data_IF_008025798470
#
_entry.id   IF_008025798470
#
_cell.length_a   1.000
_cell.length_b   1.000
_cell.length_c   1.000
_cell.angle_alpha   90.00
_cell.angle_beta   90.00
_cell.angle_gamma   90.00
#
_symmetry.space_group_name_H-M   'P 1'
#
loop_
_entity.id
_entity.type
_entity.pdbx_description
1 polymer ?
#
# COMPACT_ATOMS: atom_id res chain seq x y z
N UNK A 1 12.29 -19.77 14.45
CA UNK A 1 12.52 -18.68 13.65
C UNK A 1 12.89 -17.63 14.30
N UNK A 2 14.06 -16.52 13.99
CA UNK A 2 14.30 -15.55 14.58
C UNK A 2 14.18 -14.39 13.56
N UNK A 3 13.61 -13.04 13.86
CA UNK A 3 14.24 -12.27 13.01
C UNK A 3 15.04 -11.42 13.31
N UNK A 4 15.72 -10.72 12.53
CA UNK A 4 16.94 -9.94 12.76
C UNK A 4 15.66 -8.45 13.42
N UNK A 5 16.26 -7.45 13.63
CA UNK A 5 15.77 -6.18 13.70
C UNK A 5 15.24 -5.58 12.31
N UNK A 6 16.50 -6.00 10.88
CA UNK A 6 16.01 -5.35 9.56
C UNK A 6 14.88 -6.48 9.23
N UNK A 7 14.40 -7.65 9.91
CA UNK A 7 12.89 -8.27 9.34
C UNK A 7 11.90 -8.25 10.00
N UNK A 8 11.84 -7.25 11.08
CA UNK A 8 10.89 -6.70 11.77
C UNK A 8 9.81 -6.71 10.77
N UNK A 9 8.46 -6.76 12.01
CA UNK A 9 7.09 -6.81 10.86
C UNK A 9 6.98 -5.36 10.20
N UNK A 10 7.30 -4.43 10.95
CA UNK A 10 7.55 -2.44 10.09
C UNK A 10 8.05 -2.47 9.17
N UNK A 11 9.41 -3.45 9.15
CA UNK A 11 10.62 -3.33 8.17
C UNK A 11 9.97 -3.92 7.06
N UNK A 12 9.43 -4.80 7.19
CA UNK A 12 8.44 -5.85 5.96
C UNK A 12 7.40 -5.17 5.62
N UNK A 13 6.28 -4.39 6.08
CA UNK A 13 5.37 -3.57 5.93
C UNK A 13 5.90 -2.55 4.79
N UNK A 14 7.30 -2.01 5.68
CA UNK A 14 7.57 -0.39 4.62
C UNK A 14 8.13 -1.27 3.67
N UNK A 15 8.62 -2.52 2.93
CA UNK A 15 8.70 -2.80 2.04
C UNK A 15 7.10 -3.02 0.95
N UNK A 16 6.49 -3.88 1.63
CA UNK A 16 5.63 -4.11 1.35
C UNK A 16 4.34 -2.94 0.56
N UNK A 17 4.96 -1.91 1.33
CA UNK A 17 4.52 -0.45 0.91
C UNK A 17 5.09 0.07 -0.07
N UNK A 18 6.13 -0.41 -0.16
CA UNK A 18 7.04 0.60 -1.75
C UNK A 18 6.64 -0.43 -2.68
N UNK A 19 6.38 -1.68 -2.62
CA UNK A 19 5.69 -2.53 -3.80
C UNK A 19 4.25 -1.86 -4.53
N UNK A 20 3.32 -1.32 -3.23
CA UNK A 20 2.34 -0.74 -3.78
C UNK A 20 2.66 0.22 -4.42
N UNK A 21 3.41 1.53 -3.89
CA UNK A 21 3.53 2.22 -4.82
C UNK A 21 4.29 2.29 -6.31
N UNK A 22 5.13 0.89 -6.44
CA UNK A 22 5.29 0.98 -7.68
C UNK A 22 4.39 0.31 -8.71
N UNK A 23 3.36 -0.68 -7.78
CA UNK A 23 2.43 -1.24 -8.95
C UNK A 23 1.60 0.05 -9.46
N UNK A 24 1.64 1.10 -8.55
CA UNK A 24 0.63 2.28 -8.82
C UNK A 24 1.48 3.18 -9.68
N UNK A 25 2.96 3.52 -9.92
CA UNK A 25 3.41 4.05 -10.89
C UNK A 25 3.33 3.49 -11.88
N UNK A 26 3.68 1.76 -11.96
CA UNK A 26 3.38 1.36 -13.11
C UNK A 26 2.20 1.34 -13.86
N UNK A 27 0.87 1.42 -12.85
CA UNK A 27 -0.09 1.59 -14.01
C UNK A 27 -0.16 3.15 -14.47
N UNK A 28 0.77 3.85 -14.28
CA UNK A 28 0.57 5.63 -14.20
C UNK A 28 -0.61 6.29 -13.24
N UNK A 29 -1.13 5.56 -12.47
CA UNK A 29 -1.96 6.08 -11.28
C UNK A 29 -1.30 7.27 -10.41
N UNK A 30 -1.90 7.93 -9.91
CA UNK A 30 -1.56 8.86 -9.10
C UNK A 30 -1.71 8.49 -7.90
N UNK A 31 -1.73 9.00 -6.44
CA UNK A 31 -2.04 8.69 -5.67
C UNK A 31 -3.41 9.21 -5.58
N UNK A 32 -4.07 10.32 -6.10
CA UNK A 32 -5.38 10.97 -6.07
C UNK A 32 -6.32 9.66 -6.54
N UNK A 33 -5.73 9.24 -7.36
CA UNK A 33 -6.24 8.17 -8.44
C UNK A 33 -7.15 7.04 -7.84
N UNK A 34 -5.82 6.57 -6.93
CA UNK A 34 -6.34 5.52 -6.60
C UNK A 34 -7.03 5.94 -5.35
N UNK A 35 -6.63 6.66 -4.99
CA UNK A 35 -7.99 7.28 -3.04
C UNK A 35 -9.02 7.49 -4.09
N UNK A 36 -9.67 7.83 -5.24
CA UNK A 36 -10.80 8.13 -5.54
C UNK A 36 -10.99 6.50 -5.78
N UNK A 37 -10.58 5.81 -6.23
CA UNK A 37 -11.03 4.14 -6.47
C UNK A 37 -11.27 3.18 -5.69
N UNK A 38 -10.55 3.82 -4.50
CA UNK A 38 -10.23 3.18 -3.22
C UNK A 38 -11.32 3.40 -2.41
N UNK A 39 -11.65 4.63 -2.22
CA UNK A 39 -12.93 5.52 -1.83
C UNK A 39 -12.28 5.36 -0.26
N UNK A 40 -10.80 6.20 -0.62
CA UNK A 40 -10.08 6.58 1.07
C UNK A 40 -9.36 7.78 0.80
N UNK A 41 -8.75 8.49 1.69
CA UNK A 41 -8.30 9.19 1.15
C UNK A 41 -7.08 9.22 1.02
N UNK A 42 -6.25 10.57 0.10
CA UNK A 42 -4.79 10.28 -0.32
C UNK A 42 -4.00 10.74 0.74
N UNK A 43 -4.16 10.53 1.61
CA UNK A 43 -3.32 10.53 2.48
C UNK A 43 -3.26 9.04 3.27
N UNK A 44 -4.76 8.71 3.10
CA UNK A 44 -4.39 7.13 3.66
C UNK A 44 -3.11 6.12 2.60
N UNK A 45 -3.92 6.41 1.30
CA UNK A 45 -3.05 5.59 0.35
C UNK A 45 -1.09 6.52 0.14
N UNK A 46 -1.03 7.25 0.61
CA UNK A 46 0.48 7.82 1.28
C UNK A 46 1.24 7.25 2.04
N UNK A 47 -0.27 6.79 3.46
CA UNK A 47 0.44 6.28 4.39
C UNK A 47 0.53 4.47 4.04
N UNK A 48 -0.05 4.33 3.23
CA UNK A 48 -0.26 2.32 2.90
C UNK A 48 1.20 2.41 1.89
N UNK A 49 1.47 3.17 1.21
CA UNK A 49 3.06 3.43 0.67
C UNK A 49 4.50 3.56 1.63
N UNK A 50 3.69 4.10 3.10
CA UNK A 50 4.96 3.67 3.90
C UNK A 50 4.42 2.88 4.89
N UNK A 51 4.00 2.13 4.67
CA UNK A 51 3.81 0.52 5.29
C UNK A 51 2.80 0.71 6.28
N UNK A 52 1.86 1.86 6.24
CA UNK A 52 1.08 2.20 7.55
C UNK A 52 -0.08 1.84 7.20
N UNK A 53 -1.16 0.92 7.00
CA UNK A 53 -2.69 0.92 6.49
C UNK A 53 -3.34 -0.42 7.64
N UNK A 54 -4.66 0.25 7.97
CA UNK A 54 -5.57 -0.96 8.06
C UNK A 54 -5.54 -1.53 7.33
N UNK A 55 -5.94 -2.92 7.73
CA UNK A 55 -6.15 -4.17 6.74
C UNK A 55 -7.35 -4.00 5.63
N UNK A 56 -8.54 -3.07 5.84
CA UNK A 56 -9.55 -2.83 5.46
C UNK A 56 -8.97 -1.28 4.03
N UNK A 57 -8.12 -0.81 4.45
CA UNK A 57 -7.85 0.30 3.71
C UNK A 57 -7.09 -0.36 2.63
N UNK A 58 -5.95 -1.39 2.79
CA UNK A 58 -4.73 -2.32 2.32
C UNK A 58 -5.79 -2.91 1.26
N UNK A 59 -7.04 -3.36 1.37
CA UNK A 59 -7.83 -4.26 0.82
C UNK A 59 -8.24 -3.46 -0.81
N UNK A 60 -8.68 -1.99 0.01
CA UNK A 60 -9.46 -1.37 -0.62
C UNK A 60 -7.96 -0.90 -1.52
N UNK A 61 -7.37 -0.64 -1.43
CA UNK A 61 -6.20 0.27 -2.44
C UNK A 61 -5.78 -1.03 -3.23
N UNK A 62 -5.35 -2.07 -2.78
CA UNK A 62 -5.56 -3.63 -3.84
C UNK A 62 -6.72 -3.94 -4.70
N UNK A 63 -8.01 -3.40 -4.42
CA UNK A 63 -9.03 -3.55 -5.32
C UNK A 63 -8.58 -2.21 -6.88
N UNK A 64 -8.41 -1.10 -6.18
CA UNK A 64 -8.59 -0.26 -7.01
C UNK A 64 -6.99 -0.45 -8.01
N UNK A 65 -5.82 -1.47 -7.40
CA UNK A 65 -4.92 -1.27 -8.80
C UNK A 65 -5.04 -3.06 -8.90
N UNK A 66 -6.35 -3.25 -8.74
CA UNK A 66 -6.61 -4.63 -9.69
C UNK A 66 -5.59 -6.22 -9.00
N UNK A 67 -5.45 -5.71 -8.04
CA UNK A 67 -4.39 -7.04 -7.82
C UNK A 67 -5.69 -7.95 -6.72
N UNK A 68 -6.95 -7.63 -6.94
CA UNK A 68 -7.76 -8.55 -6.10
C UNK A 68 -8.89 -9.28 -7.11
N UNK A 69 -8.99 -10.32 -7.14
CA UNK A 69 -10.05 -10.59 -8.32
C UNK A 69 -11.51 -11.43 -7.37
#
# INVERSE_FOLDING_TARGET
MMYSENDSSIYIASVLGARLKRIRLNLDMTQAEVANKAWVSRRTVLNAEKGDAKLSDLIAILGALNMLN
#
